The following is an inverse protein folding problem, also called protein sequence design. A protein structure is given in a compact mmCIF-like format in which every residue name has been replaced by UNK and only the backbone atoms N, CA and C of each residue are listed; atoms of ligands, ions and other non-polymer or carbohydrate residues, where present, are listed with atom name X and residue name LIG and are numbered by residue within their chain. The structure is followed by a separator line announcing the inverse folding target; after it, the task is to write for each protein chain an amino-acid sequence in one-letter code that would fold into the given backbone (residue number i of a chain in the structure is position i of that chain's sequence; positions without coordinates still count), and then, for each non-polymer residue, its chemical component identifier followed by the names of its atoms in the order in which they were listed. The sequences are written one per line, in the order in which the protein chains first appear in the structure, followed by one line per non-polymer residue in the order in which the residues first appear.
data_IF_036850320859
#
_entry.id   IF_036850320859
#
_cell.length_a   1.000
_cell.length_b   1.000
_cell.length_c   1.000
_cell.angle_alpha   90.00
_cell.angle_beta   90.00
_cell.angle_gamma   90.00
#
_symmetry.space_group_name_H-M   'P 1'
#
loop_
_entity.id
_entity.type
_entity.pdbx_description
1 polymer ?
#
# COMPACT_ATOMS: atom_id res chain seq x y z
N UNK A 1 -15.38 15.94 -4.32
CA UNK A 1 -15.16 15.35 -5.30
C UNK A 1 -13.76 15.59 -5.84
N UNK A 2 -12.82 14.84 -6.37
CA UNK A 2 -11.81 14.71 -6.66
C UNK A 2 -10.49 15.73 -5.80
N UNK A 3 -9.85 14.65 -5.04
CA UNK A 3 -8.47 15.23 -4.69
C UNK A 3 -7.66 15.71 -5.74
N UNK A 4 -6.88 16.35 -5.54
CA UNK A 4 -5.75 16.43 -6.61
C UNK A 4 -4.34 15.66 -6.57
N UNK A 5 -5.16 14.49 -6.39
CA UNK A 5 -4.19 12.63 -6.43
C UNK A 5 -3.54 12.75 -8.11
N UNK A 6 -1.90 12.79 -7.78
CA UNK A 6 -1.25 12.19 -9.12
C UNK A 6 -1.24 10.80 -9.11
N UNK A 7 -2.13 9.83 -8.92
CA UNK A 7 -1.84 8.22 -8.61
C UNK A 7 -3.72 7.81 -9.72
N UNK A 8 -3.75 6.53 -9.87
CA UNK A 8 -4.68 6.44 -10.53
C UNK A 8 -5.39 5.61 -9.27
N UNK A 9 -7.11 5.86 -9.42
CA UNK A 9 -7.79 5.33 -8.25
C UNK A 9 -8.65 4.16 -8.93
N UNK A 10 -8.22 2.79 -8.87
CA UNK A 10 -8.88 2.02 -9.66
C UNK A 10 -10.17 1.37 -8.72
N UNK A 11 -11.35 1.03 -9.17
CA UNK A 11 -12.32 0.35 -8.21
C UNK A 11 -12.04 -1.46 -8.70
N UNK A 12 -12.21 -1.62 -7.66
CA UNK A 12 -12.44 -3.38 -7.32
C UNK A 12 -13.63 -3.88 -6.93
N UNK A 13 -14.69 -3.90 -8.40
CA UNK A 13 -15.85 -4.06 -7.77
C UNK A 13 -16.34 -5.42 -7.41
N UNK A 14 -15.13 -6.39 -7.51
CA UNK A 14 -15.83 -7.62 -7.73
C UNK A 14 -14.92 -8.20 -6.80
N UNK A 15 -13.69 -7.64 -6.00
CA UNK A 15 -12.90 -7.85 -5.11
C UNK A 15 -11.97 -8.98 -5.39
N UNK A 16 -11.78 -9.12 -6.62
CA UNK A 16 -10.37 -10.10 -7.34
C UNK A 16 -9.51 -9.76 -7.19
N UNK A 17 -9.00 -7.98 -6.82
CA UNK A 17 -7.71 -7.80 -6.57
C UNK A 17 -7.46 -8.10 -4.87
N UNK A 18 -8.76 -8.09 -4.45
CA UNK A 18 -8.56 -7.78 -2.37
C UNK A 18 -8.72 -9.60 -2.34
N UNK A 19 -8.77 -10.63 -3.37
CA UNK A 19 -8.57 -11.55 -3.01
C UNK A 19 -7.06 -12.24 -3.39
N UNK A 20 -6.93 -11.77 -4.61
CA UNK A 20 -5.49 -11.94 -5.12
C UNK A 20 -4.15 -11.52 -4.11
N UNK A 21 -4.70 -10.60 -3.52
CA UNK A 21 -3.93 -10.01 -2.37
C UNK A 21 -3.84 -10.05 -1.11
N UNK A 22 -4.57 -10.91 -0.87
CA UNK A 22 -4.98 -11.81 0.49
C UNK A 22 -5.39 -10.28 1.86
N UNK A 23 -6.83 -9.54 1.22
CA UNK A 23 -6.71 -8.43 2.03
C UNK A 23 -8.27 -8.53 2.80
N UNK A 24 -7.61 -9.01 4.19
CA UNK A 24 -8.29 -9.65 5.26
C UNK A 24 -9.07 -8.58 6.48
N UNK A 25 -8.13 -7.42 6.12
CA UNK A 25 -8.81 -6.05 7.08
C UNK A 25 -8.31 -4.94 6.67
N UNK A 26 -8.96 -4.26 7.05
CA UNK A 26 -9.06 -2.71 6.37
C UNK A 26 -8.62 -1.48 7.78
N UNK A 27 -8.09 -0.31 7.33
CA UNK A 27 -7.45 -0.31 6.19
C UNK A 27 -5.96 -1.23 5.86
N UNK A 28 -5.92 -1.55 4.38
CA UNK A 28 -4.48 -2.45 3.99
C UNK A 28 -3.86 -1.82 2.81
N UNK A 29 -2.39 -2.03 3.15
CA UNK A 29 -1.53 -1.21 2.17
C UNK A 29 -0.26 -2.36 1.61
N UNK A 30 -0.11 -2.45 0.57
CA UNK A 30 0.90 -3.14 -0.09
C UNK A 30 1.76 -2.63 -0.77
N UNK A 31 3.28 -2.58 -0.32
CA UNK A 31 4.16 -2.52 -1.31
C UNK A 31 4.99 -3.09 -1.86
N UNK A 32 5.12 -2.98 -3.34
CA UNK A 32 5.39 -4.30 -4.26
C UNK A 32 6.80 -3.44 -4.69
N UNK A 33 7.60 -4.41 -4.99
CA UNK A 33 9.12 -3.56 -6.00
C UNK A 33 9.02 -3.32 -7.25
N UNK A 34 10.50 -2.92 -7.95
CA UNK A 34 9.93 -3.13 -9.34
C UNK A 34 10.28 -4.33 -9.96
N UNK A 35 10.74 -5.99 -9.29
CA UNK A 35 10.32 -7.18 -9.45
C UNK A 35 9.13 -7.75 -9.89
N UNK A 36 7.95 -7.08 -9.07
CA UNK A 36 6.57 -7.58 -8.93
C UNK A 36 6.34 -8.33 -7.52
N UNK A 37 7.52 -8.22 -6.36
CA UNK A 37 7.86 -9.10 -5.42
C UNK A 37 6.94 -7.81 -4.18
N UNK A 38 6.09 -8.72 -3.49
CA UNK A 38 5.71 -7.91 -1.96
C UNK A 38 6.44 -8.02 -1.05
N UNK A 39 7.03 -6.76 -0.89
CA UNK A 39 8.22 -6.75 0.24
C UNK A 39 7.24 -5.69 1.97
N UNK A 40 6.33 -5.69 1.84
CA UNK A 40 5.73 -4.87 3.35
C UNK A 40 3.92 -5.14 2.91
N UNK A 41 3.22 -5.35 4.31
CA UNK A 41 2.04 -5.37 3.88
C UNK A 41 1.41 -4.83 5.41
N UNK A 42 0.91 -4.03 5.34
CA UNK A 42 0.28 -2.90 6.36
C UNK A 42 -1.11 -3.46 6.52
N UNK A 43 -1.38 -3.53 7.95
CA UNK A 43 -2.73 -3.80 8.10
C UNK A 43 -3.13 -3.25 9.11
N UNK A 44 -4.18 -2.41 9.16
CA UNK A 44 -4.74 -1.22 10.21
C UNK A 44 -3.65 0.52 10.10
N UNK A 45 -4.36 1.06 10.74
CA UNK A 45 -4.03 2.70 10.17
C UNK A 45 -3.76 3.51 11.88
N UNK A 46 -2.58 3.00 12.15
CA UNK A 46 -2.08 3.94 13.38
C UNK A 46 -1.66 5.01 13.59
N UNK A 47 -2.27 5.89 12.31
CA UNK A 47 -2.34 7.36 12.53
C UNK A 47 -1.34 7.81 11.60
N UNK A 48 -1.44 8.90 10.97
CA UNK A 48 -0.65 9.73 9.65
C UNK A 48 0.43 9.90 9.73
N UNK A 49 1.26 10.22 10.63
CA UNK A 49 2.25 10.50 11.15
C UNK A 49 3.16 8.94 11.35
N UNK A 50 2.56 8.16 11.93
CA UNK A 50 3.39 7.24 12.02
C UNK A 50 3.36 6.65 10.83
N UNK A 51 2.51 6.03 9.87
CA UNK A 51 2.19 5.54 9.01
C UNK A 51 3.24 5.68 7.82
N UNK A 52 3.27 7.64 8.12
CA UNK A 52 4.26 8.25 7.14
C UNK A 52 5.52 7.75 6.99
N UNK A 53 5.97 7.59 8.60
CA UNK A 53 7.18 7.57 8.91
C UNK A 53 7.78 6.14 8.43
N UNK A 54 6.93 4.98 9.02
CA UNK A 54 7.08 4.22 8.73
C UNK A 54 7.29 3.39 6.68
N UNK A 55 6.38 4.11 6.03
CA UNK A 55 6.31 3.73 4.62
C UNK A 55 7.62 4.81 4.02
N UNK A 56 7.61 5.92 4.69
CA UNK A 56 9.04 6.73 3.92
C UNK A 56 10.55 5.67 4.23
N UNK A 57 10.48 5.60 5.35
CA UNK A 57 11.86 4.21 6.00
C UNK A 57 11.86 3.10 5.36
N UNK A 58 10.54 2.38 4.78
CA UNK A 58 10.68 0.90 4.48
C UNK A 58 10.53 1.09 2.51
N UNK A 59 10.97 2.17 2.06
CA UNK A 59 10.95 2.40 0.63
C UNK A 59 12.28 3.21 0.53
N UNK A 60 13.02 3.72 1.41
CA UNK A 60 14.82 3.95 1.72
C UNK A 60 15.19 2.80 1.69
N UNK A 61 14.85 1.97 2.89
CA UNK A 61 15.60 0.89 2.72
C UNK A 61 15.09 0.01 1.03
N UNK A 62 14.51 -0.03 0.94
CA UNK A 62 14.31 -0.97 -1.02
C UNK A 62 15.22 0.04 -1.46
N UNK A 63 15.12 1.35 -1.74
CA UNK A 63 16.03 1.93 -2.55
C UNK A 63 17.53 1.65 -2.50
N UNK A 64 17.75 1.01 -1.54
CA UNK A 64 19.63 0.89 -0.74
C UNK A 64 20.02 -0.27 -1.53
N UNK A 65 19.11 -1.76 -1.89
CA UNK A 65 19.22 -2.63 -2.38
C UNK A 65 19.78 -2.76 -3.53
#
# INVERSE_FOLDING_TARGET
GKKDWEFDVALDAKGDAAGLYGVSSIPHSIVIDKKGVIRYIHIGFGGAEKYEKQLRKELEELIAE
#
